data_IF_466248682302
#
_entry.id   IF_466248682302
#
_cell.length_a   1.000
_cell.length_b   1.000
_cell.length_c   1.000
_cell.angle_alpha   90.00
_cell.angle_beta   90.00
_cell.angle_gamma   90.00
#
_symmetry.space_group_name_H-M   'P 1'
#
loop_
_entity.id
_entity.type
_entity.pdbx_description
1 polymer ?
#
# COMPACT_ATOMS: atom_id res chain seq x y z
N UNK A 1 18.51 -9.93 -3.10
CA UNK A 1 19.36 -8.94 -2.23
C UNK A 1 20.25 -8.26 -3.53
N UNK A 2 21.10 -9.32 -4.03
CA UNK A 2 22.30 -8.88 -4.98
C UNK A 2 21.44 -7.94 -5.87
N UNK A 3 20.59 -8.41 -6.60
CA UNK A 3 19.76 -7.91 -8.08
C UNK A 3 19.41 -6.41 -7.88
N UNK A 4 18.69 -6.57 -6.67
CA UNK A 4 18.45 -5.03 -6.42
C UNK A 4 19.20 -4.04 -6.39
N UNK A 5 20.56 -4.18 -5.65
CA UNK A 5 21.38 -3.44 -5.86
C UNK A 5 22.44 -3.23 -6.66
N UNK A 6 22.59 -4.72 -8.01
CA UNK A 6 23.19 -4.15 -8.85
C UNK A 6 22.67 -4.03 -10.13
N UNK A 7 20.90 -4.14 -10.34
CA UNK A 7 20.39 -3.45 -11.52
C UNK A 7 19.97 -1.69 -11.01
N UNK A 8 19.74 -1.82 -9.72
CA UNK A 8 18.98 -0.23 -9.42
C UNK A 8 19.96 0.63 -10.23
N UNK A 9 21.28 1.25 -10.21
CA UNK A 9 21.97 2.67 -10.83
C UNK A 9 21.81 2.09 -12.45
N UNK A 10 21.19 1.20 -13.28
CA UNK A 10 20.62 1.19 -14.45
C UNK A 10 19.20 0.98 -14.98
N UNK A 11 18.63 0.87 -14.13
CA UNK A 11 16.96 0.45 -14.16
C UNK A 11 16.05 1.86 -13.97
N UNK A 12 16.93 2.33 -11.89
CA UNK A 12 15.89 3.65 -11.98
C UNK A 12 16.39 4.53 -13.05
N UNK A 13 16.96 4.81 -13.35
CA UNK A 13 17.37 6.05 -14.20
C UNK A 13 16.82 6.00 -15.51
N UNK A 14 16.40 5.60 -15.57
CA UNK A 14 15.54 4.88 -17.21
C UNK A 14 14.02 5.05 -16.60
N UNK A 15 14.01 4.80 -15.62
CA UNK A 15 12.03 4.76 -15.24
C UNK A 15 12.01 5.80 -14.50
N UNK A 16 12.79 6.88 -13.83
CA UNK A 16 12.84 7.95 -13.40
C UNK A 16 12.95 8.98 -14.22
N UNK A 17 13.73 9.07 -14.90
CA UNK A 17 14.57 9.47 -15.52
C UNK A 17 15.19 11.44 -14.89
N UNK A 18 14.86 12.26 -15.46
CA UNK A 18 15.22 13.77 -15.04
C UNK A 18 16.59 13.99 -14.55
N UNK A 19 17.15 15.26 -14.00
CA UNK A 19 18.38 14.89 -13.56
C UNK A 19 19.25 14.30 -12.68
N UNK A 20 20.44 14.18 -13.36
CA UNK A 20 21.49 13.21 -12.41
C UNK A 20 21.47 13.34 -11.27
N UNK A 21 21.16 14.38 -10.85
CA UNK A 21 21.24 14.68 -8.95
C UNK A 21 19.96 13.85 -8.75
N UNK A 22 18.95 13.88 -9.59
CA UNK A 22 17.10 13.70 -8.55
C UNK A 22 17.37 12.09 -9.14
N UNK A 23 18.29 11.27 -10.00
CA UNK A 23 18.07 10.14 -10.39
C UNK A 23 18.99 9.55 -9.20
N UNK A 24 20.42 10.04 -8.82
CA UNK A 24 21.54 9.62 -7.75
C UNK A 24 20.44 9.45 -6.56
N UNK A 25 19.58 10.29 -5.90
CA UNK A 25 18.95 10.49 -4.81
C UNK A 25 17.77 9.60 -4.93
N UNK A 26 17.18 8.81 -6.07
CA UNK A 26 16.22 8.08 -5.83
C UNK A 26 16.71 6.59 -5.84
N UNK A 27 18.01 6.76 -6.72
CA UNK A 27 18.98 5.01 -6.05
C UNK A 27 19.62 5.46 -4.56
N UNK A 28 19.95 6.17 -3.97
CA UNK A 28 20.49 6.06 -2.46
C UNK A 28 19.41 5.59 -1.52
N UNK A 29 17.81 6.55 -1.60
CA UNK A 29 16.75 6.00 -1.18
C UNK A 29 16.47 4.87 -0.99
N UNK A 30 16.23 4.37 -2.40
CA UNK A 30 16.42 2.91 -2.49
C UNK A 30 16.86 1.99 -1.44
N UNK A 31 18.39 2.40 -2.06
CA UNK A 31 19.04 1.62 -0.98
C UNK A 31 19.07 1.79 0.87
N UNK A 32 18.71 2.82 1.24
CA UNK A 32 18.50 3.13 2.74
C UNK A 32 17.22 1.97 2.79
N UNK A 33 16.25 2.31 1.61
CA UNK A 33 15.15 1.66 2.31
C UNK A 33 14.60 0.39 1.65
N UNK A 34 15.31 -0.67 1.19
CA UNK A 34 15.93 -1.32 1.19
C UNK A 34 15.44 -2.60 1.94
N UNK A 35 15.89 -2.41 3.45
CA UNK A 35 16.04 -2.95 4.62
C UNK A 35 14.81 -3.10 4.66
N UNK A 36 13.92 -1.90 4.67
CA UNK A 36 12.16 -2.46 4.98
C UNK A 36 11.86 -3.33 4.24
N UNK A 37 12.05 -4.12 3.09
CA UNK A 37 11.67 -5.37 2.01
C UNK A 37 11.77 -6.46 3.18
N UNK A 38 12.82 -6.47 3.76
CA UNK A 38 12.85 -7.45 4.70
C UNK A 38 12.44 -7.31 5.97
N UNK A 39 12.18 -6.27 6.27
CA UNK A 39 11.05 -6.16 7.53
C UNK A 39 9.93 -6.90 7.61
N UNK A 40 9.84 -6.03 6.94
CA UNK A 40 8.40 -6.41 5.87
C UNK A 40 7.37 -7.49 5.77
N UNK A 41 8.74 -8.62 5.02
CA UNK A 41 8.72 -9.70 4.65
C UNK A 41 8.31 -10.40 5.80
N UNK A 42 9.45 -10.55 6.88
CA UNK A 42 9.55 -11.24 8.02
C UNK A 42 8.44 -10.85 8.98
N UNK A 43 8.04 -9.90 9.05
CA UNK A 43 6.94 -9.23 9.85
C UNK A 43 5.40 -10.02 9.53
N UNK A 44 5.18 -9.76 7.84
CA UNK A 44 4.29 -10.86 7.25
C UNK A 44 4.41 -11.66 7.35
N UNK A 45 5.25 -12.58 7.27
CA UNK A 45 5.59 -14.36 8.32
C UNK A 45 4.87 -14.50 9.53
N UNK A 46 5.90 -13.53 10.25
CA UNK A 46 4.88 -13.85 12.41
C UNK A 46 3.66 -13.05 12.16
N UNK A 47 3.23 -12.29 11.49
CA UNK A 47 1.38 -12.02 11.43
C UNK A 47 0.98 -13.49 10.74
N UNK A 48 1.22 -13.99 9.66
CA UNK A 48 0.83 -15.19 8.83
C UNK A 48 0.48 -16.33 9.95
N UNK A 49 1.58 -16.79 11.09
CA UNK A 49 1.58 -17.26 12.01
C UNK A 49 0.27 -16.72 12.70
N UNK A 50 0.70 -15.56 13.47
CA UNK A 50 -1.11 -15.43 14.19
C UNK A 50 -2.13 -15.60 13.60
N UNK A 51 -2.32 -15.36 12.15
CA UNK A 51 -3.59 -15.01 11.89
C UNK A 51 -4.19 -16.69 11.44
N UNK A 52 -2.96 -17.72 11.38
CA UNK A 52 -3.52 -18.86 10.97
C UNK A 52 -4.18 -19.70 12.30
N UNK A 53 -3.59 -19.38 13.43
CA UNK A 53 -4.46 -19.44 15.15
C UNK A 53 -5.20 -18.36 15.03
N UNK A 54 -6.08 -17.67 14.36
CA UNK A 54 -7.00 -16.94 14.19
C UNK A 54 -7.02 -16.01 15.79
N UNK A 55 -6.15 -15.20 15.53
CA UNK A 55 -5.14 -14.21 16.73
C UNK A 55 -4.99 -13.06 15.47
N UNK A 56 -5.63 -12.49 15.36
CA UNK A 56 -5.92 -11.38 14.52
C UNK A 56 -5.54 -9.70 15.24
N UNK A 57 -5.63 -9.25 15.91
CA UNK A 57 -5.51 -8.23 16.95
C UNK A 57 -4.26 -7.22 16.97
N UNK A 58 -3.71 -8.06 17.64
CA UNK A 58 -2.08 -7.73 17.92
C UNK A 58 -1.48 -7.61 16.50
N UNK A 59 -1.60 -8.28 15.61
CA UNK A 59 -1.33 -8.05 13.84
C UNK A 59 -1.57 -6.97 13.60
N UNK A 60 -3.10 -6.99 13.37
CA UNK A 60 -3.73 -6.01 12.36
C UNK A 60 -3.16 -4.13 12.83
N UNK A 61 -2.95 -3.94 14.37
CA UNK A 61 -2.81 -2.78 14.90
C UNK A 61 -0.60 -2.63 15.00
N UNK A 62 0.25 -3.71 14.24
CA UNK A 62 0.75 -3.63 13.91
C UNK A 62 1.66 -2.13 12.77
N UNK A 63 0.74 -1.62 11.78
CA UNK A 63 1.03 -0.61 11.20
C UNK A 63 1.22 0.59 11.86
N UNK A 64 0.15 0.94 13.29
CA UNK A 64 0.60 2.24 13.66
C UNK A 64 1.61 2.40 14.24
N UNK A 65 2.82 1.47 14.57
CA UNK A 65 3.89 1.94 14.84
C UNK A 65 4.97 2.38 13.89
N UNK A 66 4.46 2.21 12.69
CA UNK A 66 5.51 2.87 11.35
C UNK A 66 4.99 4.01 11.35
N UNK A 67 3.36 4.51 11.60
CA UNK A 67 2.79 5.80 11.42
C UNK A 67 3.31 6.61 12.69
N UNK A 68 3.51 6.27 14.14
CA UNK A 68 3.95 6.82 15.08
C UNK A 68 5.22 7.30 14.57
N UNK A 69 6.14 6.28 14.65
CA UNK A 69 7.51 6.67 13.78
C UNK A 69 7.98 7.66 13.10
N UNK A 70 6.62 7.92 12.04
CA UNK A 70 6.57 8.98 11.16
C UNK A 70 6.13 10.38 11.78
N UNK A 71 5.09 10.37 12.60
CA UNK A 71 4.59 11.56 13.81
C UNK A 71 5.92 12.07 14.22
N UNK A 72 6.74 10.90 15.53
CA UNK A 72 7.69 11.33 15.86
C UNK A 72 8.69 11.96 15.18
N UNK A 73 9.27 11.83 14.12
CA UNK A 73 10.18 12.59 13.20
C UNK A 73 9.71 13.77 12.96
N UNK A 74 8.07 13.65 12.31
CA UNK A 74 7.65 14.87 11.89
C UNK A 74 7.46 16.20 13.17
N UNK A 75 7.49 15.58 14.46
CA UNK A 75 7.16 16.69 15.50
C UNK A 75 8.13 16.68 16.19
N UNK A 76 9.20 15.96 16.73
CA UNK A 76 10.35 16.24 17.39
C UNK A 76 11.59 16.26 16.79
N UNK A 77 11.94 15.97 15.04
CA UNK A 77 12.93 15.76 14.54
C UNK A 77 12.86 16.80 13.17
N UNK A 78 11.93 16.73 12.71
CA UNK A 78 11.75 18.22 11.14
C UNK A 78 12.00 19.44 11.85
N UNK A 79 12.08 19.66 13.11
CA UNK A 79 11.84 21.17 13.63
C UNK A 79 13.16 21.88 14.35
N UNK A 80 14.15 20.82 13.48
CA UNK A 80 15.37 20.62 14.21
C UNK A 80 16.64 20.23 12.82
N UNK A 81 15.91 20.27 11.70
CA UNK A 81 16.60 19.68 10.67
C UNK A 81 15.87 20.66 9.45
N UNK A 82 16.94 21.64 8.88
CA UNK A 82 16.81 22.70 8.18
C UNK A 82 16.71 22.15 6.61
N UNK A 83 17.48 21.65 6.30
CA UNK A 83 17.65 21.04 4.78
C UNK A 83 17.08 20.31 4.97
N UNK A 84 15.67 20.10 3.14
CA UNK A 84 15.52 19.51 2.42
C UNK A 84 15.86 18.14 1.98
N UNK A 85 17.02 17.55 1.90
CA UNK A 85 17.76 16.70 1.75
C UNK A 85 17.83 15.57 3.27
N UNK A 86 18.32 16.13 4.13
CA UNK A 86 18.33 16.01 5.51
C UNK A 86 17.11 15.26 5.98
N UNK A 87 15.80 16.06 5.61
CA UNK A 87 14.75 15.47 6.23
C UNK A 87 13.87 14.02 5.77
N UNK A 88 14.70 14.26 4.11
CA UNK A 88 14.23 12.76 3.44
C UNK A 88 14.85 11.69 4.08
N UNK A 89 16.51 12.17 4.30
CA UNK A 89 17.42 11.31 4.94
C UNK A 89 16.61 10.70 6.31
N UNK A 90 16.24 11.31 7.11
CA UNK A 90 15.72 11.52 8.78
C UNK A 90 14.85 10.39 8.41
N UNK A 91 13.61 11.04 7.72
CA UNK A 91 12.28 10.05 7.25
C UNK A 91 12.79 8.56 6.91
N UNK A 92 13.63 8.30 5.79
CA UNK A 92 14.02 6.95 5.65
C UNK A 92 14.58 6.10 6.70
N UNK A 93 15.18 6.74 7.76
CA UNK A 93 15.28 6.31 8.93
C UNK A 93 14.21 5.78 9.89
N UNK A 94 13.47 6.60 9.80
CA UNK A 94 12.24 6.15 10.47
C UNK A 94 11.73 5.12 10.00
N UNK A 95 11.04 5.16 8.64
CA UNK A 95 10.80 3.76 7.96
C UNK A 95 11.66 2.55 8.08
N UNK A 96 13.15 2.99 8.16
CA UNK A 96 13.80 1.60 8.75
C UNK A 96 13.15 1.09 10.08
N UNK A 97 13.38 1.84 10.98
CA UNK A 97 13.31 1.78 12.66
C UNK A 97 11.78 1.16 12.71
N UNK A 98 10.57 2.03 12.49
CA UNK A 98 9.66 1.54 12.17
C UNK A 98 9.19 -0.30 11.67
N UNK A 99 9.50 0.13 10.85
CA UNK A 99 9.91 -1.48 10.20
C UNK A 99 10.54 -2.49 10.94
N UNK A 100 11.64 -2.14 11.82
CA UNK A 100 12.25 -2.71 12.97
C UNK A 100 11.38 -3.16 13.82
N UNK A 101 10.60 -2.02 14.66
CA UNK A 101 9.94 -2.14 16.00
C UNK A 101 8.68 -3.26 15.48
N UNK A 102 8.12 -2.79 14.20
CA UNK A 102 7.08 -3.90 13.89
C UNK A 102 7.25 -4.98 13.96
N UNK A 103 8.35 -5.81 13.41
CA UNK A 103 9.39 -6.63 13.88
C UNK A 103 9.50 -7.09 15.40
N UNK A 104 9.87 -6.62 15.62
CA UNK A 104 10.23 -6.85 17.40
C UNK A 104 9.18 -7.11 18.00
N UNK A 105 7.69 -6.40 17.50
CA UNK A 105 6.01 -6.64 18.37
C UNK A 105 5.73 -7.77 17.80
N UNK A 106 5.83 -7.93 17.00
CA UNK A 106 5.21 -9.53 16.08
C UNK A 106 6.25 -10.52 16.67
N UNK A 107 7.38 -10.42 16.64
CA UNK A 107 8.25 -11.32 17.14
C UNK A 107 7.84 -11.67 18.68
N UNK A 108 8.03 -10.68 19.65
CA UNK A 108 7.10 -10.79 20.58
C UNK A 108 6.15 -11.26 21.04
N UNK A 109 5.36 -10.78 20.31
CA UNK A 109 3.68 -11.69 20.65
C UNK A 109 3.49 -13.38 20.13
N UNK A 110 4.51 -13.67 18.56
CA UNK A 110 4.60 -15.13 18.81
C UNK A 110 5.14 -15.83 19.86
N UNK A 111 6.35 -15.40 20.28
CA UNK A 111 6.87 -15.75 21.63
C UNK A 111 6.38 -16.04 22.70
N UNK A 112 5.53 -14.69 23.12
CA UNK A 112 4.89 -15.11 24.65
C UNK A 112 3.86 -15.60 24.17
N UNK A 113 3.11 -16.07 23.11
CA UNK A 113 2.11 -17.51 22.67
C UNK A 113 2.80 -18.58 22.73
N UNK A 114 4.06 -18.72 22.36
CA UNK A 114 4.61 -20.24 22.24
C UNK A 114 4.95 -20.73 21.38
N UNK A 115 4.29 -19.95 19.92
CA UNK A 115 4.18 -20.54 18.53
C UNK A 115 5.58 -20.00 17.39
N UNK A 116 6.48 -20.01 18.74
CA UNK A 116 7.96 -19.75 17.63
C UNK A 116 8.47 -20.68 16.58
N UNK A 117 8.77 -20.27 15.33
CA UNK A 117 8.51 -21.85 14.48
C UNK A 117 10.42 -22.13 14.85
N UNK A 118 10.02 -23.54 14.41
CA UNK A 118 11.54 -23.93 14.65
C UNK A 118 12.04 -24.50 13.35
N UNK A 119 13.22 -23.39 13.38
CA UNK A 119 14.22 -23.66 11.68
C UNK A 119 14.21 -24.89 11.37
N UNK A 120 14.15 -25.41 10.30
CA UNK A 120 14.32 -26.81 9.93
C UNK A 120 14.40 -26.44 8.39
N UNK A 121 16.01 -27.05 7.94
CA UNK A 121 16.11 -26.66 6.71
C UNK A 121 15.96 -27.77 5.59
N UNK A 122 14.67 -28.93 5.99
CA UNK A 122 14.18 -29.87 5.18
C UNK A 122 13.54 -29.57 3.52
N UNK A 123 13.86 -28.87 2.74
CA UNK A 123 13.67 -28.28 1.55
C UNK A 123 12.74 -29.14 0.96
N UNK A 124 13.15 -30.55 1.27
CA UNK A 124 12.00 -31.39 0.11
C UNK A 124 10.88 -31.89 0.77
N UNK A 125 10.51 -31.02 2.02
CA UNK A 125 9.49 -31.02 2.80
C UNK A 125 7.84 -30.87 2.05
N UNK A 126 6.86 -31.76 1.60
CA UNK A 126 5.90 -31.51 0.44
C UNK A 126 4.97 -30.20 0.98
N UNK A 127 5.11 -29.79 1.75
CA UNK A 127 4.60 -28.64 2.27
C UNK A 127 4.95 -27.36 1.74
N UNK A 128 6.31 -27.19 1.39
CA UNK A 128 6.83 -26.42 0.57
C UNK A 128 6.34 -26.31 -0.90
N UNK A 129 6.47 -27.86 -1.48
CA UNK A 129 5.80 -27.52 -2.73
C UNK A 129 4.64 -27.35 -2.87
N UNK A 130 3.70 -27.24 -1.43
CA UNK A 130 2.00 -26.55 -1.58
C UNK A 130 1.90 -25.20 -1.34
N UNK A 131 2.78 -25.01 -0.45
CA UNK A 131 3.59 -22.98 -0.26
C UNK A 131 3.52 -22.69 -1.53
N UNK A 132 4.35 -23.11 -2.23
CA UNK A 132 4.94 -22.40 -3.85
C UNK A 132 3.76 -22.30 -4.57
N UNK A 133 3.13 -23.33 -4.74
CA UNK A 133 1.93 -23.77 -5.65
C UNK A 133 0.89 -22.70 -5.53
N UNK A 134 0.70 -22.48 -4.26
CA UNK A 134 -0.19 -21.17 -3.88
C UNK A 134 0.04 -19.86 -3.98
N UNK A 135 1.41 -19.81 -3.44
CA UNK A 135 2.11 -18.42 -3.26
C UNK A 135 2.37 -17.95 -4.76
N UNK A 136 2.40 -18.51 -5.94
CA UNK A 136 2.58 -18.20 -7.27
C UNK A 136 1.44 -17.50 -7.97
N UNK A 137 0.29 -18.30 -8.04
CA UNK A 137 -0.86 -17.39 -9.06
C UNK A 137 -1.42 -16.53 -7.80
N UNK A 138 -0.97 -16.31 -6.65
CA UNK A 138 -1.53 -14.72 -5.80
C UNK A 138 -0.16 -13.92 -5.80
N UNK A 139 0.95 -14.13 -6.01
CA UNK A 139 1.52 -13.18 -6.54
C UNK A 139 1.61 -12.72 -7.81
N UNK A 140 1.83 -13.85 -8.65
CA UNK A 140 1.42 -13.18 -9.94
C UNK A 140 -0.02 -11.81 -10.28
N UNK A 141 -1.16 -12.15 -9.30
CA UNK A 141 -1.89 -11.66 -9.37
C UNK A 141 -1.66 -10.54 -8.41
N UNK A 142 -1.05 -10.39 -7.58
CA UNK A 142 -0.72 -9.03 -6.84
C UNK A 142 0.32 -8.09 -7.73
N UNK A 143 1.48 -9.21 -8.48
CA UNK A 143 2.14 -8.35 -9.34
C UNK A 143 1.45 -8.05 -10.17
N UNK A 144 0.53 -7.88 -11.14
CA UNK A 144 0.02 -7.48 -11.85
C UNK A 144 -0.45 -5.69 -11.23
N UNK A 145 -0.66 -5.49 -10.07
CA UNK A 145 -1.39 -4.61 -9.05
C UNK A 145 0.12 -3.74 -9.19
N UNK A 146 1.54 -4.18 -8.79
CA UNK A 146 2.51 -3.60 -8.55
C UNK A 146 3.01 -3.24 -9.57
N UNK A 147 2.74 -3.40 -11.24
CA UNK A 147 3.47 -3.47 -12.44
C UNK A 147 2.18 -2.16 -12.94
N UNK A 148 1.21 -2.46 -12.50
CA UNK A 148 0.32 -0.78 -13.19
C UNK A 148 1.06 0.39 -12.34
N UNK A 149 1.41 0.23 -10.79
CA UNK A 149 1.96 1.54 -10.18
C UNK A 149 3.35 1.65 -10.95
N UNK A 150 3.65 0.44 -10.82
CA UNK A 150 5.31 1.19 -12.28
C UNK A 150 5.19 1.91 -13.26
N UNK A 151 4.09 1.27 -13.70
CA UNK A 151 3.65 2.46 -15.51
C UNK A 151 3.01 3.96 -14.79
N UNK A 152 1.97 3.82 -13.68
CA UNK A 152 1.50 5.32 -13.37
C UNK A 152 2.86 5.79 -13.49
N UNK A 153 4.14 5.73 -12.29
CA UNK A 153 5.52 5.97 -11.91
C UNK A 153 6.12 6.84 -13.07
N UNK A 154 6.37 5.67 -13.88
CA UNK A 154 6.93 5.82 -15.28
C UNK A 154 6.32 7.35 -16.03
N UNK A 155 5.06 7.38 -16.08
CA UNK A 155 4.21 8.18 -17.61
C UNK A 155 4.15 9.09 -16.20
N UNK A 156 4.13 9.22 -15.00
CA UNK A 156 4.35 10.33 -13.97
C UNK A 156 5.58 10.77 -14.12
N UNK A 157 6.75 10.35 -14.30
CA UNK A 157 8.11 10.87 -14.21
C UNK A 157 8.08 11.50 -15.63
N UNK A 158 7.77 10.66 -16.80
CA UNK A 158 7.65 11.59 -18.31
C UNK A 158 7.25 12.87 -18.30
N UNK A 159 5.72 13.18 -17.51
CA UNK A 159 4.98 14.19 -17.78
C UNK A 159 5.77 15.39 -17.11
N UNK A 160 6.42 14.54 -15.48
CA UNK A 160 7.16 16.15 -14.48
C UNK A 160 8.64 16.11 -15.41
N UNK A 161 9.15 15.65 -16.38
CA UNK A 161 10.35 15.83 -16.78
C UNK A 161 9.89 16.52 -17.92
N UNK A 162 8.86 16.32 -18.85
CA UNK A 162 8.55 17.79 -19.57
C UNK A 162 8.28 18.80 -18.54
N UNK A 163 7.68 19.00 -17.76
CA UNK A 163 7.11 20.14 -17.13
C UNK A 163 7.75 20.22 -15.59
N UNK A 164 8.87 20.19 -15.49
CA UNK A 164 9.25 20.11 -14.33
C UNK A 164 8.55 21.26 -13.18
N UNK A 165 8.56 21.25 -11.81
CA UNK A 165 7.75 21.69 -10.96
C UNK A 165 6.02 21.56 -10.91
N UNK A 166 5.65 20.61 -11.84
CA UNK A 166 4.40 20.23 -11.95
C UNK A 166 3.93 19.51 -10.60
N UNK A 167 4.57 18.59 -10.09
CA UNK A 167 4.67 18.00 -9.01
C UNK A 167 3.68 16.53 -9.26
N UNK A 168 4.02 15.91 -10.98
CA UNK A 168 2.76 14.83 -11.21
C UNK A 168 3.10 13.47 -10.35
N UNK A 169 3.82 13.11 -9.92
CA UNK A 169 3.91 11.73 -9.36
C UNK A 169 3.62 11.94 -8.30
N UNK A 170 4.02 12.73 -7.44
CA UNK A 170 3.72 13.14 -5.31
C UNK A 170 1.48 13.44 -5.76
N UNK A 171 1.54 14.31 -6.86
CA UNK A 171 -0.63 13.86 -7.47
C UNK A 171 -0.73 12.60 -7.03
N UNK A 172 -0.16 12.19 -8.30
CA UNK A 172 -0.75 10.73 -8.07
C UNK A 172 -0.87 9.91 -7.03
N UNK A 173 0.15 9.76 -6.30
CA UNK A 173 0.11 9.26 -4.66
C UNK A 173 -0.52 10.05 -4.00
N UNK A 174 -0.85 11.19 -4.06
CA UNK A 174 -1.81 12.04 -2.52
C UNK A 174 -3.70 11.43 -3.50
N UNK A 175 -3.73 11.47 -4.70
CA UNK A 175 -5.21 11.84 -5.01
C UNK A 175 -5.71 9.60 -4.56
N UNK A 176 -4.05 9.15 -5.39
CA UNK A 176 -4.99 7.72 -5.23
C UNK A 176 -5.17 7.19 -3.42
N UNK A 177 -4.12 7.88 -2.69
CA UNK A 177 -4.93 7.92 -1.18
C UNK A 177 -6.12 7.99 -0.44
N UNK A 178 -6.42 8.97 -1.03
CA UNK A 178 -7.49 9.68 -1.09
C UNK A 178 -8.59 8.53 -1.73
N UNK A 179 -8.83 8.13 -2.48
CA UNK A 179 -9.62 7.22 -3.30
C UNK A 179 -9.25 5.61 -2.43
N UNK A 180 -8.25 5.55 -1.46
CA UNK A 180 -8.15 4.12 -0.62
C UNK A 180 -9.32 4.20 0.30
N UNK A 181 -9.60 5.38 0.85
CA UNK A 181 -10.67 5.84 2.33
C UNK A 181 -11.53 5.03 1.79
N UNK A 182 -12.64 5.24 0.86
CA UNK A 182 -13.73 4.78 0.55
C UNK A 182 -13.72 3.33 0.23
N UNK A 183 -12.70 3.29 -0.29
CA UNK A 183 -12.21 1.65 -1.29
C UNK A 183 -12.21 0.81 -0.14
N UNK A 184 -11.24 0.83 0.71
CA UNK A 184 -11.16 0.39 1.90
C UNK A 184 -12.38 -0.14 3.20
N UNK A 185 -13.34 1.67 3.36
CA UNK A 185 -14.32 1.36 4.30
C UNK A 185 -15.17 0.10 4.17
N UNK A 186 -15.36 0.37 2.32
CA UNK A 186 -16.76 -0.16 2.12
C UNK A 186 -16.50 -1.79 1.66
N UNK A 187 -15.15 -1.54 1.29
CA UNK A 187 -14.49 -2.78 0.68
C UNK A 187 -13.84 -3.73 2.24
N UNK A 188 -14.37 -3.51 3.07
CA UNK A 188 -14.00 -4.07 4.27
C UNK A 188 -15.35 -4.50 5.00
N UNK A 189 -16.07 -3.56 5.04
CA UNK A 189 -17.62 -3.50 5.36
C UNK A 189 -18.27 -5.10 4.79
N UNK A 190 -17.91 -5.07 3.55
CA UNK A 190 -18.67 -6.19 2.32
C UNK A 190 -18.00 -7.17 2.65
N UNK A 191 -17.00 -7.24 2.85
CA UNK A 191 -16.04 -8.54 2.75
C UNK A 191 -16.12 -9.18 4.08
N UNK A 192 -16.70 -8.52 5.43
CA UNK A 192 -16.94 -9.15 6.61
C UNK A 192 -18.27 -9.60 6.85
N UNK A 193 -19.84 -8.65 6.25
CA UNK A 193 -20.61 -9.22 5.89
C UNK A 193 -21.23 -10.24 4.87
N UNK A 194 -20.57 -10.17 4.17
CA UNK A 194 -21.13 -11.01 2.47
C UNK A 194 -20.00 -12.70 2.25
N UNK A 195 -19.03 -12.42 2.34
CA UNK A 195 -18.20 -13.42 2.47
C UNK A 195 -18.33 -14.75 3.08
N UNK A 196 -18.85 -14.66 4.75
CA UNK A 196 -19.46 -15.67 5.33
C UNK A 196 -20.36 -16.29 4.95
N UNK A 197 -21.38 -15.33 4.48
CA UNK A 197 -22.86 -15.98 3.72
C UNK A 197 -22.83 -16.86 2.58
N UNK A 198 -21.74 -16.38 1.70
CA UNK A 198 -21.33 -16.65 0.11
C UNK A 198 -20.26 -18.09 0.52
N UNK A 199 -19.83 -17.89 1.49
CA UNK A 199 -18.92 -19.52 1.70
C UNK A 199 -20.28 -20.37 2.05
N UNK A 200 -20.91 -20.16 2.87
CA UNK A 200 -21.88 -20.80 3.75
C UNK A 200 -23.26 -21.31 2.70
N UNK A 201 -23.53 -20.66 1.15
CA UNK A 201 -24.25 -21.20 0.44
C UNK A 201 -23.11 -22.09 -0.94
N UNK A 202 -21.80 -21.75 -0.83
CA UNK A 202 -21.19 -22.54 -1.43
C UNK A 202 -21.40 -23.94 -0.80
N UNK A 203 -20.67 -23.85 -0.08
CA UNK A 203 -21.26 -25.15 0.63
C UNK A 203 -22.12 -26.08 0.78
N UNK A 204 -23.58 -25.62 0.88
CA UNK A 204 -24.53 -25.97 0.47
C UNK A 204 -25.23 -26.41 -1.22
N UNK A 205 -24.21 -25.70 -2.00
CA UNK A 205 -24.61 -25.39 -3.18
C UNK A 205 -25.71 -25.66 -3.87
N UNK A 206 -26.30 -24.22 -3.08
CA UNK A 206 -27.29 -23.84 -3.55
C UNK A 206 -27.09 -22.33 -4.67
N UNK A 207 -26.87 -23.14 -5.41
CA UNK A 207 -26.71 -22.21 -6.68
C UNK A 207 -27.66 -20.83 -6.56
N UNK A 208 -28.71 -21.06 -6.40
CA UNK A 208 -29.62 -19.36 -6.89
C UNK A 208 -29.50 -18.67 -5.81
N UNK A 209 -29.20 -19.24 -4.15
CA UNK A 209 -28.94 -18.02 -3.05
C UNK A 209 -27.34 -17.46 -3.37
N UNK A 210 -26.47 -18.31 -3.67
CA UNK A 210 -25.50 -17.74 -4.23
C UNK A 210 -25.11 -16.40 -5.11
N UNK A 211 -26.03 -16.33 -6.81
CA UNK A 211 -26.52 -15.51 -7.37
C UNK A 211 -27.51 -14.50 -6.70
N UNK A 212 -27.90 -14.66 -5.98
CA UNK A 212 -28.94 -13.76 -4.90
C UNK A 212 -28.14 -12.83 -4.62
N UNK A 213 -27.16 -13.16 -3.33
CA UNK A 213 -26.12 -12.97 -2.39
C UNK A 213 -24.89 -12.07 -3.48
N UNK A 214 -24.64 -12.49 -4.08
CA UNK A 214 -23.38 -11.42 -5.01
C UNK A 214 -24.28 -10.47 -5.99
N UNK A 215 -25.26 -10.48 -6.29
CA UNK A 215 -26.36 -9.56 -6.85
C UNK A 215 -26.28 -8.33 -5.43
N UNK A 216 -27.13 -8.71 -4.65
CA UNK A 216 -27.53 -7.40 -3.63
C UNK A 216 -26.03 -7.21 -2.81
N UNK A 217 -24.90 -8.22 -3.26
CA UNK A 217 -23.61 -7.35 -2.65
C UNK A 217 -23.17 -6.30 -3.66
N UNK A 218 -23.36 -6.64 -5.00
CA UNK A 218 -22.76 -5.67 -5.89
C UNK A 218 -23.93 -4.67 -5.81
N UNK A 219 -25.15 -4.68 -5.53
CA UNK A 219 -26.18 -3.51 -5.98
C UNK A 219 -25.72 -2.34 -4.58
N UNK A 220 -25.35 -2.96 -3.61
CA UNK A 220 -24.93 -2.47 -1.96
C UNK A 220 -23.83 -1.55 -2.41
N UNK A 221 -22.94 -2.11 -2.55
CA UNK A 221 -21.45 -2.05 -3.00
C UNK A 221 -21.19 -0.77 -4.43
N UNK A 222 -22.49 -0.43 -5.18
CA UNK A 222 -22.78 0.29 -5.99
C UNK A 222 -23.46 1.35 -5.30
N UNK A 223 -24.27 1.07 -5.00
CA UNK A 223 -25.21 2.03 -3.73
C UNK A 223 -24.63 2.99 -2.71
N UNK A 224 -23.63 2.65 -2.38
CA UNK A 224 -22.69 3.00 -1.98
C UNK A 224 -21.49 3.92 -2.22
N UNK A 225 -20.77 3.40 -3.52
CA UNK A 225 -19.43 3.57 -4.17
C UNK A 225 -19.43 4.58 -5.49
N UNK A 226 -21.17 5.05 -6.03
CA UNK A 226 -21.49 5.84 -6.78
C UNK A 226 -21.20 7.09 -6.06
N UNK A 227 -22.13 7.28 -5.16
CA UNK A 227 -22.04 8.45 -4.41
C UNK A 227 -20.75 8.91 -4.00
N UNK A 228 -20.13 7.92 -3.42
CA UNK A 228 -18.78 8.32 -3.12
C UNK A 228 -17.57 8.80 -4.23
N UNK A 229 -17.46 8.01 -5.10
CA UNK A 229 -17.08 8.49 -6.22
C UNK A 229 -17.55 9.94 -7.13
N UNK A 230 -18.53 10.05 -6.96
CA UNK A 230 -19.09 11.53 -7.63
C UNK A 230 -18.80 12.47 -6.03
N UNK A 231 -18.72 12.61 -5.10
CA UNK A 231 -18.50 13.39 -3.73
C UNK A 231 -17.11 13.51 -4.26
N UNK A 232 -16.31 12.62 -4.22
CA UNK A 232 -14.52 12.73 -4.38
C UNK A 232 -14.61 12.95 -6.16
N UNK A 233 -14.96 12.88 -7.11
CA UNK A 233 -14.60 13.99 -8.16
C UNK A 233 -15.29 15.19 -8.19
N UNK A 234 -16.43 15.52 -7.65
CA UNK A 234 -16.79 16.91 -7.52
C UNK A 234 -16.52 17.71 -6.77
N UNK A 235 -16.11 17.32 -5.79
CA UNK A 235 -15.14 17.84 -4.35
C UNK A 235 -14.00 17.43 -4.09
N UNK A 236 -13.37 17.50 -5.39
CA UNK A 236 -12.21 17.18 -5.46
C UNK A 236 -10.85 18.02 -5.32
N UNK A 237 -11.04 19.35 -5.72
CA UNK A 237 -10.29 20.58 -5.13
C UNK A 237 -10.50 21.26 -3.86
N UNK A 238 -11.58 21.23 -3.61
CA UNK A 238 -11.70 21.45 -1.67
C UNK A 238 -11.38 20.53 -1.06
N UNK A 239 -11.32 19.20 -1.44
CA UNK A 239 -10.56 18.16 -0.45
C UNK A 239 -9.30 17.91 -0.14
N UNK A 240 -8.37 18.42 -1.36
CA UNK A 240 -7.16 18.16 -1.87
C UNK A 240 -6.41 19.49 -0.95
N UNK A 241 -7.27 21.00 -1.12
CA UNK A 241 -7.08 21.87 -0.89
C UNK A 241 -7.24 21.63 1.53
N UNK A 242 -8.21 21.52 1.61
CA UNK A 242 -8.40 20.93 3.01
C UNK A 242 -7.93 19.93 3.84
N UNK A 243 -7.18 19.11 2.68
CA UNK A 243 -6.72 18.27 3.85
C UNK A 243 -4.78 18.79 3.50
N UNK A 244 -4.25 18.83 2.54
CA UNK A 244 -2.81 19.21 1.82
C UNK A 244 -2.50 20.91 1.95
N UNK A 245 -2.85 21.21 1.41
CA UNK A 245 -2.94 22.53 1.37
C UNK A 245 -1.92 23.54 2.92
N UNK A 246 -1.00 23.91 2.33
CA UNK A 246 0.25 24.80 3.68
C UNK A 246 1.32 24.61 3.40
N UNK A 247 2.09 24.88 4.09
CA UNK A 247 3.92 24.87 4.00
C UNK A 247 4.50 25.00 2.18
N UNK A 248 4.43 23.90 1.43
CA UNK A 248 5.29 23.44 0.18
C UNK A 248 4.11 23.23 -0.69
N UNK A 249 2.84 22.72 -0.09
CA UNK A 249 1.40 22.43 -1.34
C UNK A 249 0.94 24.03 -1.26
N UNK A 250 1.04 24.40 -2.77
CA UNK A 250 0.17 25.34 -3.40
C UNK A 250 -0.87 25.10 -4.01
N UNK A 251 -1.73 26.25 -4.25
CA UNK A 251 -2.53 25.99 -5.40
C UNK A 251 -2.53 25.20 -6.65
N UNK A 252 -1.06 25.67 -7.15
CA UNK A 252 -0.33 24.68 -8.51
C UNK A 252 -0.58 23.29 -7.72
N UNK A 253 -0.09 22.93 -6.81
CA UNK A 253 -0.23 21.08 -6.19
C UNK A 253 -2.02 20.80 -6.04
N UNK A 254 -2.41 21.70 -5.31
CA UNK A 254 -4.02 20.95 -5.33
C UNK A 254 -4.57 20.98 -6.71
N UNK A 255 -4.18 21.95 -8.02
CA UNK A 255 -4.80 21.76 -9.17
C UNK A 255 -4.34 20.91 -10.30
N UNK A 256 -3.33 20.54 -9.94
CA UNK A 256 -2.54 19.45 -10.80
C UNK A 256 -3.27 18.11 -9.93
N UNK A 257 -3.32 17.88 -8.78
CA UNK A 257 -3.19 16.35 -8.03
C UNK A 257 -5.34 16.70 -8.10
N UNK A 258 -5.82 17.51 -8.67
CA UNK A 258 -7.27 17.45 -8.37
C UNK A 258 -7.90 16.63 -10.00
N UNK A 259 -7.10 16.52 -11.21
CA UNK A 259 -7.24 15.73 -12.10
C UNK A 259 -7.27 14.51 -11.97
N UNK A 260 -5.54 13.72 -11.69
CA UNK A 260 -6.11 12.44 -10.83
C UNK A 260 -7.07 11.69 -9.89
N UNK A 261 -7.30 12.87 -8.84
CA UNK A 261 -8.36 12.28 -8.14
C UNK A 261 -9.52 12.25 -9.08
N UNK A 262 -10.07 12.93 -9.76
CA UNK A 262 -11.25 12.88 -10.55
C UNK A 262 -11.45 11.88 -11.56
N UNK A 263 -10.68 11.14 -12.07
CA UNK A 263 -9.86 10.06 -13.00
C UNK A 263 -10.16 8.47 -11.91
N UNK A 264 -9.22 8.51 -11.08
CA UNK A 264 -8.88 7.55 -9.63
C UNK A 264 -10.48 7.46 -9.36
N UNK A 265 -11.64 8.30 -9.02
CA UNK A 265 -12.80 8.46 -8.71
C UNK A 265 -13.80 7.47 -9.31
N UNK A 266 -13.77 7.32 -10.74
CA UNK A 266 -14.12 6.59 -11.97
C UNK A 266 -13.93 5.50 -11.07
N UNK A 267 -13.13 4.84 -10.62
CA UNK A 267 -12.62 3.52 -10.37
C UNK A 267 -13.35 3.00 -9.17
N UNK A 268 -13.38 3.84 -8.31
CA UNK A 268 -14.52 3.61 -7.09
C UNK A 268 -14.88 1.88 -7.05
N UNK A 269 -16.27 2.04 -7.45
CA UNK A 269 -17.40 1.46 -7.73
C UNK A 269 -16.08 0.18 -7.73
N UNK A 270 -15.40 0.08 -9.32
CA UNK A 270 -15.18 -1.29 -9.86
C UNK A 270 -13.83 -1.85 -9.00
N UNK A 271 -13.05 -0.80 -7.80
CA UNK A 271 -12.20 -1.62 -7.03
C UNK A 271 -12.61 -2.29 -5.60
N UNK A 272 -14.35 -1.76 -5.57
CA UNK A 272 -14.66 -2.09 -4.54
C UNK A 272 -15.59 -3.80 -4.88
N UNK A 273 -16.22 -3.98 -6.21
CA UNK A 273 -16.42 -4.81 -6.65
C UNK A 273 -15.39 -6.11 -6.89
N UNK A 274 -14.22 -5.90 -7.40
CA UNK A 274 -13.32 -7.13 -7.43
C UNK A 274 -12.66 -7.35 -6.32
N UNK A 275 -13.03 -6.70 -5.21
CA UNK A 275 -12.30 -6.89 -3.63
C UNK A 275 -13.29 -8.03 -3.41
N UNK A 276 -14.16 -8.41 -3.68
CA UNK A 276 -15.07 -10.05 -3.93
C UNK A 276 -15.46 -11.26 -4.78
#
# INVERSE_FOLDING_TARGET
>A
MGIVFLFSPFFLPILVGGTKEYSNLVIELTYILFFLIVTASLSAIFMAISNSKNRFFVPSLSPIILNLCYLFVFICLFPFVDDLHDRVIVLCFAIITGGFLQLAVQIWYVWKNKDMPKINWNWKHPSIRKIFKLMLPAALGGGFYQLSLLVDIFLANWVQNQNPGLGAVVSLDYSQRLVQLPTGIIGVALATTILPALLQSLKKEEWSSIHQELAGALEFALFLTVPAALGMAFLAGPILDSIYFGGKWDHIATHTATQPLVFYSIAIPFLVSIKY
#
